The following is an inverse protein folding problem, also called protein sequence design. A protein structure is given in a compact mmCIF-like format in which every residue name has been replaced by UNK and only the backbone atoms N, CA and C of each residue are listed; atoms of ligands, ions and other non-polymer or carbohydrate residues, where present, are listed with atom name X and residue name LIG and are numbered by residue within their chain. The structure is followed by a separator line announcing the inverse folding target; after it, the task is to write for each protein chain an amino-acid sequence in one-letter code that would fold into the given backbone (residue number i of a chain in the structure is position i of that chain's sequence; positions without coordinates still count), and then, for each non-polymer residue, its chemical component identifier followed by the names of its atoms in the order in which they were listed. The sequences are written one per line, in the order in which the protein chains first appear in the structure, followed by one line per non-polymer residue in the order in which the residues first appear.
data_IF_370782611218
#
_entry.id   IF_370782611218
#
_cell.length_a   1.000
_cell.length_b   1.000
_cell.length_c   1.000
_cell.angle_alpha   90.00
_cell.angle_beta   90.00
_cell.angle_gamma   90.00
#
_symmetry.space_group_name_H-M   'P 1'
#
loop_
_entity.id
_entity.type
_entity.pdbx_description
1 polymer ?
#
# COMPACT_ATOMS: atom_id res chain seq x y z
N UNK A 1 -1.94 -11.75 10.30
CA UNK A 1 -2.05 -10.22 10.14
C UNK A 1 -0.69 -9.05 10.20
N UNK A 2 -0.55 -8.77 9.12
CA UNK A 2 0.49 -7.94 8.95
C UNK A 2 0.72 -6.61 9.24
N UNK A 3 -0.70 -5.90 8.49
CA UNK A 3 -0.76 -4.92 8.51
C UNK A 3 -1.19 -4.43 9.87
N UNK A 4 -0.87 -2.82 10.21
CA UNK A 4 -0.75 -2.19 11.58
C UNK A 4 -0.38 -2.82 12.97
N UNK A 5 0.82 -3.84 12.50
CA UNK A 5 1.29 -4.74 13.29
C UNK A 5 2.69 -4.41 14.10
N UNK A 6 3.51 -3.95 12.76
CA UNK A 6 4.82 -3.00 12.78
C UNK A 6 4.93 -1.78 12.01
N UNK A 7 5.50 -0.51 12.54
CA UNK A 7 5.59 0.59 12.11
C UNK A 7 6.09 0.69 10.89
N UNK A 8 5.73 1.67 10.02
CA UNK A 8 6.80 1.76 8.42
C UNK A 8 7.91 2.03 8.44
N UNK A 9 8.43 2.14 9.65
CA UNK A 9 9.90 2.76 9.82
C UNK A 9 10.77 0.69 10.08
N UNK A 10 9.83 0.42 10.83
CA UNK A 10 10.06 -1.17 10.98
C UNK A 10 10.30 -1.78 9.87
N UNK A 11 8.95 -1.69 8.96
CA UNK A 11 8.82 -2.85 7.63
C UNK A 11 9.80 -2.08 6.55
N UNK A 12 10.52 -0.78 6.21
CA UNK A 12 11.17 -0.13 5.96
C UNK A 12 13.02 -0.98 6.36
N UNK A 13 13.45 -0.54 7.71
CA UNK A 13 14.66 -1.27 8.49
C UNK A 13 14.82 -2.60 7.98
N UNK A 14 13.96 -3.75 8.05
CA UNK A 14 13.83 -5.26 7.65
C UNK A 14 13.78 -5.38 6.24
N UNK A 15 13.27 -4.50 5.40
CA UNK A 15 13.70 -4.67 3.95
C UNK A 15 14.65 -4.19 3.62
N UNK A 16 15.38 -3.16 4.14
CA UNK A 16 16.72 -3.02 3.83
C UNK A 16 18.15 -3.85 4.09
N UNK A 17 18.07 -3.69 5.68
CA UNK A 17 18.50 -5.26 6.23
C UNK A 17 17.65 -5.89 7.17
N UNK A 18 17.11 -7.22 7.01
CA UNK A 18 16.86 -8.04 7.40
C UNK A 18 16.86 -8.45 9.08
N UNK A 19 18.85 -8.52 8.71
CA UNK A 19 19.24 -8.58 9.94
C UNK A 19 19.52 -7.72 11.46
N UNK A 20 19.31 -6.42 10.84
CA UNK A 20 19.09 -5.68 12.00
C UNK A 20 17.94 -5.35 13.05
N UNK A 21 16.85 -6.30 12.61
CA UNK A 21 15.62 -6.03 13.34
C UNK A 21 15.23 -7.13 13.72
N UNK A 22 15.72 -8.21 12.75
CA UNK A 22 15.36 -9.70 13.35
C UNK A 22 16.48 -10.91 13.05
N UNK A 23 17.37 -10.84 14.04
CA UNK A 23 19.04 -11.38 13.81
C UNK A 23 19.16 -13.12 13.10
N UNK A 24 18.16 -13.26 12.96
CA UNK A 24 18.17 -15.16 12.55
C UNK A 24 17.30 -14.91 11.46
N UNK A 25 17.09 -13.85 10.65
CA UNK A 25 16.55 -13.37 9.55
C UNK A 25 17.05 -14.50 8.15
N UNK A 26 16.36 -14.96 7.60
CA UNK A 26 16.98 -15.91 6.23
C UNK A 26 16.86 -14.62 4.81
N UNK A 27 16.03 -13.48 5.29
CA UNK A 27 15.41 -12.96 3.62
C UNK A 27 16.77 -12.50 3.06
N UNK A 28 16.94 -11.94 2.12
CA UNK A 28 17.54 -11.16 1.60
C UNK A 28 17.36 -10.00 1.29
N UNK A 29 18.11 -9.31 1.59
CA UNK A 29 18.38 -7.09 1.41
C UNK A 29 17.23 -6.39 0.23
N UNK A 30 16.64 -6.31 0.57
CA UNK A 30 15.92 -5.27 -0.27
C UNK A 30 16.46 -3.76 -0.45
N UNK A 31 17.51 -3.41 -0.22
CA UNK A 31 17.73 -1.73 -0.20
C UNK A 31 17.55 -1.29 -1.25
N UNK A 32 17.82 -1.94 -2.24
CA UNK A 32 17.18 -1.01 -3.60
C UNK A 32 16.13 -0.68 -3.84
N UNK A 33 15.08 -0.77 -3.29
CA UNK A 33 13.73 -0.29 -3.37
C UNK A 33 13.87 0.96 -2.90
N UNK A 34 14.73 1.30 -1.80
CA UNK A 34 14.30 2.98 -1.65
C UNK A 34 15.58 3.99 -2.70
N UNK A 35 15.78 3.46 -3.56
CA UNK A 35 16.68 4.23 -4.75
C UNK A 35 16.23 3.99 -5.86
N UNK A 36 15.11 3.27 -6.03
CA UNK A 36 14.20 3.18 -7.05
C UNK A 36 12.94 3.92 -7.01
N UNK A 37 12.90 5.36 -8.16
CA UNK A 37 11.66 5.94 -7.94
C UNK A 37 10.27 4.91 -8.25
N UNK A 38 8.94 5.09 -7.85
CA UNK A 38 7.86 4.40 -7.75
C UNK A 38 7.33 4.66 -9.49
N UNK A 39 7.06 3.62 -10.69
CA UNK A 39 6.53 3.96 -11.76
C UNK A 39 5.37 4.04 -11.90
N UNK A 40 4.41 5.34 -11.59
CA UNK A 40 3.32 5.09 -11.38
C UNK A 40 2.41 5.38 -12.57
N UNK A 41 2.85 5.40 -14.16
CA UNK A 41 2.67 5.85 -15.03
C UNK A 41 1.34 4.76 -15.74
N UNK A 42 1.33 3.77 -15.47
CA UNK A 42 0.40 2.45 -15.92
C UNK A 42 -0.59 2.24 -14.69
N UNK A 43 -1.11 3.22 -13.48
CA UNK A 43 -1.66 2.90 -12.63
C UNK A 43 -3.17 2.61 -13.11
N UNK A 44 -3.74 3.85 -14.02
CA UNK A 44 -5.02 3.50 -14.84
C UNK A 44 -5.39 2.03 -15.38
N UNK A 45 -4.43 1.93 -16.12
CA UNK A 45 -4.47 0.76 -17.11
C UNK A 45 -4.71 -0.68 -16.19
N UNK A 46 -4.18 -0.87 -14.63
CA UNK A 46 -4.00 -2.22 -13.66
C UNK A 46 -5.76 -1.71 -12.95
N UNK A 47 -5.95 -0.18 -12.53
CA UNK A 47 -7.05 -0.32 -12.16
C UNK A 47 -8.39 -0.39 -13.12
N UNK A 48 -8.35 -0.32 -14.25
CA UNK A 48 -9.16 -0.48 -15.53
C UNK A 48 -9.31 -2.13 -15.09
N UNK A 49 -7.87 -2.91 -15.45
CA UNK A 49 -7.98 -4.36 -15.32
C UNK A 49 -8.92 -5.02 -14.40
N UNK A 50 -8.87 -4.68 -12.92
CA UNK A 50 -9.40 -4.99 -11.58
C UNK A 50 -10.73 -4.75 -11.79
N UNK A 51 -11.29 -3.54 -12.33
CA UNK A 51 -12.89 -3.47 -12.48
C UNK A 51 -13.15 -4.17 -13.45
N UNK A 52 -13.04 -4.66 -14.74
CA UNK A 52 -13.07 -5.90 -15.99
C UNK A 52 -13.03 -6.82 -14.85
N UNK A 53 -12.39 -7.06 -13.44
CA UNK A 53 -12.78 -8.22 -12.79
C UNK A 53 -13.50 -7.94 -11.50
N UNK A 54 -13.84 -7.13 -11.69
CA UNK A 54 -15.78 -6.69 -10.97
C UNK A 54 -14.94 -6.18 -9.83
N UNK A 55 -13.62 -5.74 -9.48
CA UNK A 55 -13.43 -4.31 -8.38
C UNK A 55 -14.28 -2.98 -8.81
N UNK A 56 -15.00 -2.77 -7.45
CA UNK A 56 -15.62 -1.73 -7.51
C UNK A 56 -15.21 0.14 -7.58
N UNK A 57 -14.29 0.42 -8.61
CA UNK A 57 -13.91 1.41 -9.24
C UNK A 57 -14.36 1.89 -9.58
N UNK A 58 -14.12 3.44 -9.23
CA UNK A 58 -15.27 4.39 -10.14
C UNK A 58 -14.89 4.89 -11.22
N UNK A 59 -15.32 5.89 -12.15
CA UNK A 59 -14.24 6.56 -13.22
C UNK A 59 -13.57 7.25 -12.97
N UNK A 60 -13.81 8.54 -11.95
CA UNK A 60 -13.21 9.58 -11.21
C UNK A 60 -11.87 8.82 -10.31
N UNK A 61 -11.62 7.50 -9.66
CA UNK A 61 -10.84 6.60 -9.54
C UNK A 61 -9.42 6.42 -10.36
N UNK A 62 -10.33 5.84 -11.96
CA UNK A 62 -9.83 5.23 -12.68
C UNK A 62 -8.69 6.70 -13.91
N UNK A 63 -9.53 7.73 -13.50
CA UNK A 63 -8.85 8.90 -14.59
C UNK A 63 -7.62 9.53 -13.51
N UNK A 64 -7.70 9.73 -12.24
CA UNK A 64 -6.64 10.16 -11.61
C UNK A 64 -6.02 9.09 -10.97
N UNK A 65 -5.73 7.44 -11.15
CA UNK A 65 -5.28 6.63 -10.49
C UNK A 65 -3.19 6.86 -10.25
N UNK A 66 -2.72 7.30 -11.80
CA UNK A 66 -1.71 7.78 -12.08
C UNK A 66 -1.34 8.68 -11.28
N UNK A 67 -1.38 10.25 -10.79
CA UNK A 67 -1.89 11.09 -9.65
C UNK A 67 -1.94 10.17 -8.09
N UNK A 68 -3.25 9.91 -7.97
CA UNK A 68 -3.49 8.85 -6.89
C UNK A 68 -2.34 8.51 -5.78
N UNK A 69 -1.82 7.47 -6.80
CA UNK A 69 -0.61 6.70 -6.30
C UNK A 69 0.59 7.41 -5.55
N UNK A 70 0.96 8.49 -6.72
CA UNK A 70 1.89 9.11 -5.82
C UNK A 70 1.57 10.37 -4.62
N UNK A 71 -0.02 10.56 -5.13
CA UNK A 71 -0.36 11.39 -3.75
C UNK A 71 -0.61 10.30 -2.37
N UNK A 72 -0.66 9.67 -2.63
CA UNK A 72 -0.78 8.25 -1.30
C UNK A 72 0.65 8.74 -0.55
N UNK A 73 1.86 8.72 -0.83
CA UNK A 73 2.73 8.74 -0.19
C UNK A 73 3.68 9.65 0.00
N UNK A 74 2.94 10.63 -0.83
CA UNK A 74 3.32 12.70 -0.75
C UNK A 74 1.77 13.19 0.15
N UNK A 75 1.84 13.52 1.25
CA UNK A 75 0.93 13.70 2.12
C UNK A 75 1.08 15.43 2.25
N UNK A 76 1.83 16.23 2.11
CA UNK A 76 1.82 17.37 1.56
C UNK A 76 1.77 17.81 0.12
N UNK A 77 1.28 16.97 -0.48
CA UNK A 77 0.80 17.15 -2.16
C UNK A 77 0.03 17.89 -2.59
N UNK A 78 -0.01 18.84 -3.67
CA UNK A 78 -1.59 19.35 -3.83
C UNK A 78 -2.56 18.34 -4.08
N UNK A 79 -2.31 16.74 -4.42
CA UNK A 79 -3.38 15.74 -4.51
C UNK A 79 -3.31 15.51 -3.31
N UNK A 80 -2.89 15.17 -1.82
CA UNK A 80 -3.60 14.80 -1.10
C UNK A 80 -4.70 14.96 -0.27
N UNK A 81 -5.39 16.30 -0.57
CA UNK A 81 -6.87 15.87 -0.14
C UNK A 81 -8.18 15.46 -1.26
N UNK A 82 -7.68 15.57 -2.47
CA UNK A 82 -8.57 14.92 -3.27
C UNK A 82 -8.40 13.07 -3.22
N UNK A 83 -6.72 12.87 -3.67
CA UNK A 83 -6.77 11.25 -2.69
C UNK A 83 -7.68 11.23 -2.06
N UNK A 84 -7.49 11.24 -1.04
CA UNK A 84 -8.29 11.31 0.39
C UNK A 84 -10.07 11.32 0.51
N UNK A 85 -10.33 12.37 -0.75
CA UNK A 85 -11.70 12.22 -1.09
C UNK A 85 -12.18 10.63 -1.69
N UNK A 86 -11.06 10.40 -2.94
CA UNK A 86 -11.72 9.12 -3.27
C UNK A 86 -11.45 7.97 -3.15
N UNK A 87 -10.36 8.00 -2.10
CA UNK A 87 -9.95 7.01 -1.47
C UNK A 87 -10.30 6.82 0.26
N UNK A 88 -11.49 7.35 1.09
CA UNK A 88 -11.81 7.27 2.18
C UNK A 88 -11.09 6.17 2.92
N UNK A 89 -10.29 6.30 3.97
CA UNK A 89 -9.73 5.60 5.14
C UNK A 89 -8.52 4.98 4.71
N UNK A 90 -8.12 5.45 3.19
CA UNK A 90 -7.14 5.02 2.91
C UNK A 90 -5.62 5.61 3.91
N UNK A 91 -4.06 4.86 4.09
CA UNK A 91 -3.18 5.57 4.05
C UNK A 91 -2.83 6.95 3.25
N UNK A 92 -2.57 7.71 3.90
CA UNK A 92 -1.98 8.89 3.07
C UNK A 92 -0.74 9.27 3.77
N UNK A 93 0.98 9.01 3.56
CA UNK A 93 1.97 9.39 4.32
C UNK A 93 2.73 9.26 3.59
N UNK A 94 4.23 9.56 4.59
CA UNK A 94 5.42 9.10 3.44
C UNK A 94 5.50 8.08 4.44
N UNK A 95 5.98 6.55 3.67
CA UNK A 95 6.26 5.22 4.11
C UNK A 95 7.55 4.72 4.63
N UNK A 96 8.33 5.49 3.38
CA UNK A 96 9.87 5.00 3.59
C UNK A 96 10.61 6.02 4.70
N UNK A 97 10.14 7.59 4.55
CA UNK A 97 10.90 8.68 5.37
C UNK A 97 11.49 9.18 4.01
N UNK A 98 11.48 9.31 3.13
CA UNK A 98 12.17 10.03 1.69
C UNK A 98 10.54 11.03 1.43
N UNK A 99 10.43 12.23 2.27
CA UNK A 99 9.31 12.96 1.63
C UNK A 99 9.30 13.47 -0.03
N UNK A 100 10.42 13.66 -0.75
CA UNK A 100 11.16 14.58 -1.83
C UNK A 100 10.81 13.82 -2.75
N UNK A 101 10.40 12.28 -2.38
CA UNK A 101 10.48 11.65 -3.38
C UNK A 101 9.32 10.27 -3.33
N UNK A 102 8.73 9.63 -4.36
CA UNK A 102 8.10 8.58 -4.05
C UNK A 102 8.46 7.38 -4.69
N UNK A 103 8.85 5.92 -3.72
CA UNK A 103 9.74 5.10 -4.17
C UNK A 103 8.60 3.32 -3.94
N UNK A 104 9.88 2.53 -4.80
CA UNK A 104 9.52 1.32 -4.49
C UNK A 104 9.11 1.09 -3.10
N UNK A 105 9.80 1.37 -2.24
CA UNK A 105 9.99 1.31 -1.05
C UNK A 105 8.18 1.60 -0.50
N UNK A 106 7.58 2.80 -0.77
CA UNK A 106 7.14 3.28 -0.25
C UNK A 106 5.57 2.73 -0.47
N UNK A 107 5.69 2.15 -1.93
CA UNK A 107 4.57 1.45 -2.56
C UNK A 107 4.62 -0.35 -1.24
N UNK A 108 5.57 -0.78 -1.07
CA UNK A 108 5.87 -2.03 -0.98
C UNK A 108 5.71 -1.96 0.89
N UNK A 109 5.60 -1.18 1.38
CA UNK A 109 5.50 -0.45 2.58
C UNK A 109 3.79 -0.27 3.38
N UNK A 110 3.55 0.52 1.74
CA UNK A 110 1.88 0.81 2.30
C UNK A 110 1.04 -0.38 1.80
N UNK A 111 1.10 -1.22 0.52
CA UNK A 111 0.86 -2.69 0.76
C UNK A 111 1.12 -3.58 2.45
N UNK A 112 2.53 -3.79 2.73
CA UNK A 112 2.26 -4.72 3.48
C UNK A 112 1.40 -4.33 4.78
N UNK A 113 1.27 -3.05 5.16
CA UNK A 113 0.23 -2.17 5.67
C UNK A 113 -1.35 -2.29 6.03
N UNK A 114 -1.39 -2.41 4.88
CA UNK A 114 -3.18 -2.91 4.24
C UNK A 114 -2.89 -4.49 4.47
N UNK A 115 -2.24 -5.30 4.46
CA UNK A 115 -2.42 -6.61 4.52
C UNK A 115 -3.44 -6.85 6.28
N UNK A 116 -4.45 -7.86 5.56
CA UNK A 116 -5.27 -8.45 6.57
C UNK A 116 -5.91 -7.53 7.24
N UNK A 117 -5.96 -6.39 6.90
CA UNK A 117 -6.86 -5.04 7.51
C UNK A 117 -8.37 -4.87 6.52
N UNK A 118 -8.43 -5.24 5.74
CA UNK A 118 -9.30 -5.32 4.57
C UNK A 118 -10.81 -6.36 5.38
N UNK A 119 -10.95 -7.04 6.22
CA UNK A 119 -11.32 -7.87 6.95
C UNK A 119 -11.67 -8.18 8.20
N UNK A 120 -12.52 -7.73 9.00
CA UNK A 120 -12.25 -7.91 10.48
C UNK A 120 -12.83 -9.72 10.92
N UNK A 121 -11.97 -10.01 10.94
CA UNK A 121 -12.30 -11.59 11.57
C UNK A 121 -12.80 -11.74 12.81
N UNK A 122 -12.93 -10.63 13.75
CA UNK A 122 -13.41 -10.77 15.57
C UNK A 122 -14.93 -11.40 14.83
N UNK A 123 -15.91 -10.54 13.68
CA UNK A 123 -17.05 -10.86 13.29
C UNK A 123 -16.95 -11.92 12.44
N UNK A 124 -16.18 -12.45 12.01
CA UNK A 124 -15.84 -14.01 11.33
C UNK A 124 -17.08 -15.09 12.14
N UNK A 125 -17.82 -15.86 11.35
CA UNK A 125 -18.21 -16.85 12.08
C UNK A 125 -18.45 -17.69 10.62
N UNK A 126 -17.82 -19.21 10.76
CA UNK A 126 -17.75 -20.39 10.34
C UNK A 126 -19.45 -20.79 9.45
N UNK A 127 -20.23 -20.51 10.05
CA UNK A 127 -21.20 -21.59 9.40
C UNK A 127 -22.28 -20.17 8.71
N UNK A 128 -21.98 -19.32 8.62
CA UNK A 128 -22.24 -18.22 7.96
C UNK A 128 -22.57 -18.97 5.95
N UNK A 129 -23.80 -18.14 5.54
CA UNK A 129 -23.91 -19.05 3.99
C UNK A 129 -22.53 -18.46 3.20
N UNK A 130 -21.97 -17.32 3.33
CA UNK A 130 -20.45 -16.36 2.56
C UNK A 130 -19.64 -17.93 2.95
N UNK A 131 -19.55 -18.86 3.61
CA UNK A 131 -18.55 -19.64 3.79
C UNK A 131 -18.60 -20.96 3.85
N UNK A 132 -19.94 -21.73 3.23
CA UNK A 132 -20.81 -22.46 3.20
C UNK A 132 -20.49 -22.88 1.85
N UNK A 133 -19.22 -23.88 1.17
CA UNK A 133 -18.74 -24.26 -0.26
C UNK A 133 -18.94 -25.72 -0.19
#
# INVERSE_FOLDING_TARGET
RVGGRYSDEWHRAHLVDPRSVVPESVMPPYAFLERRDLDTSHMDAHLSANRMLRVPYSDDQLTHANADARAQAEPLGSDAYDFSQRYPGAANRDFDGQPDRVTEMDALVAYLQMLGTGVDFSTYQADTPENAR
#
